data_IF_977470494970
#
_entry.id   IF_977470494970
#
_cell.length_a   1.000
_cell.length_b   1.000
_cell.length_c   1.000
_cell.angle_alpha   90.00
_cell.angle_beta   90.00
_cell.angle_gamma   90.00
#
_symmetry.space_group_name_H-M   'P 1'
#
loop_
_entity.id
_entity.type
_entity.pdbx_description
1 polymer ?
#
# COMPACT_ATOMS: atom_id res chain seq x y z
N UNK A 1 20.83 -8.88 44.08
CA UNK A 1 19.99 -7.40 43.09
C UNK A 1 20.44 -7.37 41.79
N UNK A 2 20.16 -6.11 41.01
CA UNK A 2 20.48 -6.16 39.64
C UNK A 2 20.77 -7.25 38.54
N UNK A 3 19.71 -7.56 37.56
CA UNK A 3 19.93 -7.78 36.25
C UNK A 3 20.43 -7.04 35.27
N UNK A 4 21.49 -7.23 34.40
CA UNK A 4 21.75 -6.37 33.17
C UNK A 4 20.68 -6.15 32.66
N UNK A 5 20.00 -5.74 31.96
CA UNK A 5 19.44 -5.25 30.92
C UNK A 5 19.68 -3.90 30.11
N UNK A 6 20.26 -4.58 28.91
CA UNK A 6 20.79 -3.55 27.89
C UNK A 6 19.49 -3.44 26.84
N UNK A 7 18.65 -2.50 26.58
CA UNK A 7 17.80 -2.08 25.82
C UNK A 7 18.85 -1.21 24.55
N UNK A 8 19.22 -1.73 23.47
CA UNK A 8 19.54 -1.62 22.18
C UNK A 8 18.58 -0.88 21.24
N UNK A 9 17.90 0.18 22.20
CA UNK A 9 16.90 1.15 21.30
C UNK A 9 17.45 2.26 20.42
N UNK A 10 17.62 1.99 19.32
CA UNK A 10 17.95 2.97 18.62
C UNK A 10 16.79 3.95 18.15
N UNK A 11 17.27 4.82 18.29
CA UNK A 11 16.03 6.31 18.36
C UNK A 11 15.71 6.16 16.91
N UNK A 12 14.01 5.74 16.55
CA UNK A 12 13.28 5.89 15.46
C UNK A 12 13.13 7.76 15.08
N UNK A 13 13.76 8.65 13.79
CA UNK A 13 13.78 9.26 13.89
C UNK A 13 12.62 10.02 12.92
N UNK A 14 11.11 10.10 13.18
CA UNK A 14 10.19 10.38 12.95
C UNK A 14 9.95 11.83 12.58
N UNK A 15 9.91 12.32 10.48
CA UNK A 15 10.15 13.59 10.28
C UNK A 15 8.56 13.91 9.94
N UNK A 16 7.78 12.66 9.44
CA UNK A 16 6.41 13.42 9.10
C UNK A 16 5.73 13.24 10.38
N UNK A 17 4.49 14.65 10.01
CA UNK A 17 3.28 13.68 11.06
C UNK A 17 2.94 12.97 10.73
N UNK A 18 1.14 12.75 11.64
CA UNK A 18 0.61 11.39 10.89
C UNK A 18 -0.08 12.11 9.90
N UNK A 19 -0.80 13.29 10.22
CA UNK A 19 -1.64 14.06 9.29
C UNK A 19 -0.72 14.17 7.67
N UNK A 20 0.55 14.28 7.72
CA UNK A 20 1.30 14.43 6.36
C UNK A 20 1.48 12.94 6.05
N UNK A 21 1.61 11.92 6.89
CA UNK A 21 1.16 10.36 6.26
C UNK A 21 -0.07 10.05 6.14
N UNK A 22 -0.83 10.91 6.52
CA UNK A 22 -2.32 10.74 5.70
C UNK A 22 -2.66 11.02 4.23
N UNK A 23 -2.27 12.17 4.64
CA UNK A 23 -2.61 13.18 3.26
C UNK A 23 -1.68 12.37 2.26
N UNK A 24 -0.44 11.76 2.09
CA UNK A 24 0.76 11.01 1.60
C UNK A 24 -0.56 9.99 0.69
N UNK A 25 -0.37 8.92 1.75
CA UNK A 25 -1.54 7.83 1.75
C UNK A 25 -2.31 7.64 1.07
N UNK A 26 -3.79 9.09 1.08
CA UNK A 26 -4.90 9.65 0.18
C UNK A 26 -4.85 9.76 -0.96
N UNK A 27 -3.50 10.35 -1.22
CA UNK A 27 -3.32 10.73 -2.65
C UNK A 27 -3.04 9.88 -3.19
N UNK A 28 -2.06 8.94 -2.51
CA UNK A 28 -1.32 7.39 -3.46
C UNK A 28 -2.53 6.62 -3.47
N UNK A 29 -3.65 6.86 -2.85
CA UNK A 29 -4.88 6.11 -2.85
C UNK A 29 -5.90 6.25 -4.19
N UNK A 30 -6.05 7.77 -4.28
CA UNK A 30 -6.39 8.57 -5.29
C UNK A 30 -5.64 7.98 -6.41
N UNK A 31 -4.57 8.25 -6.67
CA UNK A 31 -3.13 8.14 -8.00
C UNK A 31 -4.04 7.01 -8.50
N UNK A 32 -4.08 5.90 -7.59
CA UNK A 32 -4.32 4.15 -7.80
C UNK A 32 -5.53 3.91 -8.54
N UNK A 33 -6.38 4.61 -7.92
CA UNK A 33 -7.90 4.66 -8.15
C UNK A 33 -8.57 4.99 -9.89
N UNK A 34 -8.24 6.34 -9.58
CA UNK A 34 -8.24 7.13 -11.02
C UNK A 34 -7.70 6.91 -11.74
N UNK A 35 -5.65 6.70 -11.57
CA UNK A 35 -4.88 7.09 -12.68
C UNK A 35 -4.85 5.80 -12.68
N UNK A 36 -4.56 4.69 -12.40
CA UNK A 36 -4.13 2.98 -12.40
C UNK A 36 -2.74 3.17 -12.58
N UNK A 37 -2.39 2.16 -12.95
CA UNK A 37 -0.62 1.44 -13.06
C UNK A 37 -0.95 0.79 -14.38
N UNK A 38 -0.13 0.84 -15.62
CA UNK A 38 0.61 -0.27 -16.13
C UNK A 38 1.38 -1.78 -15.94
N UNK A 39 0.65 -2.66 -16.06
CA UNK A 39 1.09 -4.00 -15.61
C UNK A 39 0.46 -4.95 -17.16
N UNK A 40 2.18 -5.24 -17.48
CA UNK A 40 2.44 -5.92 -18.80
C UNK A 40 2.13 -7.58 -18.76
N UNK A 41 2.51 -8.55 -17.38
CA UNK A 41 2.43 -9.06 -17.05
C UNK A 41 0.33 -10.03 -17.27
N UNK A 42 -0.25 -10.55 -17.95
CA UNK A 42 -1.19 -11.11 -17.93
C UNK A 42 -2.30 -11.61 -16.95
N UNK A 43 -1.35 -12.31 -16.65
CA UNK A 43 -1.99 -12.97 -15.12
C UNK A 43 -2.11 -12.55 -14.06
N UNK A 44 -1.14 -11.69 -14.16
CA UNK A 44 -1.38 -10.19 -12.81
C UNK A 44 -2.44 -9.44 -13.33
N UNK A 45 -2.79 -8.93 -14.58
CA UNK A 45 -3.71 -8.50 -15.41
C UNK A 45 -5.04 -9.13 -14.58
N UNK A 46 -5.12 -10.38 -15.16
CA UNK A 46 -6.28 -11.06 -14.20
C UNK A 46 -6.44 -11.02 -13.21
N UNK A 47 -5.36 -11.32 -12.47
CA UNK A 47 -5.98 -11.83 -10.89
C UNK A 47 -6.38 -10.57 -10.19
N UNK A 48 -5.85 -9.04 -10.55
CA UNK A 48 -6.30 -7.69 -10.00
C UNK A 48 -7.97 -7.26 -10.27
N UNK A 49 -7.95 -8.14 -11.86
CA UNK A 49 -9.30 -8.11 -12.39
C UNK A 49 -10.43 -8.74 -11.51
N UNK A 50 -10.29 -9.93 -11.07
CA UNK A 50 -10.83 -11.21 -10.53
C UNK A 50 -10.62 -10.56 -8.81
N UNK A 51 -9.99 -9.61 -8.31
CA UNK A 51 -9.85 -9.01 -7.36
C UNK A 51 -10.80 -8.07 -7.11
N UNK A 52 -11.60 -7.63 -8.33
CA UNK A 52 -12.21 -6.20 -8.55
C UNK A 52 -11.73 -5.14 -9.34
N UNK A 53 -10.55 -5.10 -9.54
CA UNK A 53 -9.75 -4.07 -10.21
C UNK A 53 -10.47 -3.85 -11.61
N UNK A 54 -10.18 -2.67 -12.23
CA UNK A 54 -10.92 -1.54 -13.04
C UNK A 54 -9.85 -2.02 -14.33
N UNK A 55 -9.99 -2.69 -15.51
CA UNK A 55 -8.75 -2.20 -16.72
C UNK A 55 -9.07 -1.95 -17.95
N UNK A 56 -8.41 -0.70 -18.48
CA UNK A 56 -8.11 -0.02 -19.62
C UNK A 56 -7.64 -0.39 -20.20
N UNK A 57 -7.73 -0.60 -21.47
CA UNK A 57 -6.78 -1.10 -22.63
C UNK A 57 -6.07 -2.47 -22.43
N UNK A 58 -6.30 -3.57 -21.62
CA UNK A 58 -6.09 -4.47 -21.36
C UNK A 58 -4.59 -4.58 -20.62
N UNK A 59 -4.27 -3.47 -20.24
CA UNK A 59 -2.48 -3.54 -19.21
C UNK A 59 -2.75 -2.16 -18.37
N UNK A 60 -3.62 -1.38 -18.42
CA UNK A 60 -3.90 -0.04 -17.24
C UNK A 60 -4.87 -0.40 -16.58
N UNK A 61 -4.66 -0.50 -15.54
CA UNK A 61 -5.25 -1.65 -14.24
C UNK A 61 -5.22 -0.39 -12.93
N UNK A 62 -6.60 0.03 -12.69
CA UNK A 62 -7.11 1.00 -11.46
C UNK A 62 -7.39 -0.13 -10.35
N UNK A 63 -7.07 0.49 -9.29
CA UNK A 63 -6.94 -0.70 -8.07
C UNK A 63 -7.82 0.38 -6.78
N UNK A 64 -8.88 0.37 -6.95
CA UNK A 64 -9.75 0.85 -5.61
C UNK A 64 -9.42 0.82 -4.10
N UNK A 65 -9.50 1.99 -3.29
CA UNK A 65 -9.22 1.75 -2.21
C UNK A 65 -9.66 0.77 -1.28
N UNK A 66 -10.47 0.24 -1.75
CA UNK A 66 -11.21 -0.90 -0.70
C UNK A 66 -10.01 -2.81 -1.26
N UNK A 67 -9.47 -2.37 -2.39
CA UNK A 67 -8.56 -3.61 -2.45
C UNK A 67 -7.35 -3.26 -1.76
N UNK A 68 -7.14 -2.25 -1.74
CA UNK A 68 -5.49 -1.60 -1.04
C UNK A 68 -5.71 -2.18 0.98
N UNK A 69 -6.90 -1.45 0.99
CA UNK A 69 -7.58 -1.67 2.51
C UNK A 69 -6.98 -3.44 2.55
N UNK A 70 -8.11 -3.77 2.08
CA UNK A 70 -8.14 -5.54 2.26
C UNK A 70 -6.66 -6.02 2.00
N UNK A 71 -5.90 -5.69 1.27
CA UNK A 71 -4.22 -6.04 0.94
C UNK A 71 -3.44 -6.19 2.25
N UNK A 72 -3.26 -4.43 2.56
CA UNK A 72 -2.83 -4.47 3.67
C UNK A 72 -3.38 -5.36 4.93
N UNK A 73 -4.41 -5.22 5.15
CA UNK A 73 -4.79 -6.12 6.80
C UNK A 73 -4.47 -7.47 6.53
N UNK A 74 -3.87 -8.32 5.60
CA UNK A 74 -3.60 -9.50 5.41
C UNK A 74 -2.19 -9.42 5.17
N UNK A 75 -1.34 -8.23 5.12
CA UNK A 75 -0.15 -8.73 4.78
C UNK A 75 0.64 -8.28 6.27
N UNK A 76 1.88 -9.53 6.66
CA UNK A 76 2.39 -10.01 7.95
C UNK A 76 3.26 -8.13 8.03
N UNK A 77 3.09 -7.99 9.18
CA UNK A 77 4.12 -6.65 9.82
C UNK A 77 4.98 -7.03 10.26
#
# INVERSE_FOLDING_TARGET
MRVNYRSNITPQYRVLSDDQIEEILSASMEILERIGVRIEDDEAVRILKEGGAFCVDGKMVKIPSFMIKRALSTAPG
#
